data_IF_394171853557
#
_entry.id   IF_394171853557
#
_cell.length_a   1.000
_cell.length_b   1.000
_cell.length_c   1.000
_cell.angle_alpha   90.00
_cell.angle_beta   90.00
_cell.angle_gamma   90.00
#
_symmetry.space_group_name_H-M   'P 1'
#
loop_
_entity.id
_entity.type
_entity.pdbx_description
1 polymer ?
#
# COMPACT_ATOMS: atom_id res chain seq x y z
N UNK A 1 -21.71 -5.86 17.34
CA UNK A 1 -21.66 -6.63 16.43
C UNK A 1 -20.59 -6.76 15.53
N UNK A 2 -19.80 -8.14 14.77
CA UNK A 2 -18.98 -8.24 14.35
C UNK A 2 -19.33 -8.12 12.84
N UNK A 3 -18.72 -7.17 12.07
CA UNK A 3 -19.47 -7.12 10.62
C UNK A 3 -19.18 -8.00 9.91
N UNK A 4 -19.95 -8.46 9.14
CA UNK A 4 -19.76 -9.44 8.41
C UNK A 4 -18.62 -9.15 6.92
N UNK A 5 -17.49 -10.09 6.60
CA UNK A 5 -16.60 -9.94 5.40
C UNK A 5 -17.02 -9.24 4.42
N UNK A 6 -17.06 -7.94 3.93
CA UNK A 6 -17.82 -7.79 2.59
C UNK A 6 -17.51 -9.01 1.24
N UNK A 7 -16.46 -9.35 1.49
CA UNK A 7 -16.22 -10.64 0.35
C UNK A 7 -17.52 -12.03 0.61
N UNK A 8 -17.56 -11.83 1.79
CA UNK A 8 -18.73 -12.94 2.06
C UNK A 8 -19.61 -11.97 1.66
N UNK A 9 -20.79 -11.15 1.92
CA UNK A 9 -21.53 -10.24 1.14
C UNK A 9 -22.01 -10.57 -0.14
N UNK A 10 -20.45 -10.20 -0.89
CA UNK A 10 -20.81 -10.26 -2.21
C UNK A 10 -20.89 -11.53 -2.56
N UNK A 11 -20.40 -12.56 -1.88
CA UNK A 11 -20.46 -14.34 -2.46
C UNK A 11 -21.86 -14.60 -2.40
N UNK A 12 -22.27 -14.10 -1.12
CA UNK A 12 -23.70 -14.38 -0.62
C UNK A 12 -24.75 -13.96 -1.86
N UNK A 13 -24.25 -12.91 -2.31
CA UNK A 13 -25.55 -12.15 -3.47
C UNK A 13 -25.25 -12.92 -4.26
N UNK A 14 -24.30 -12.95 -4.42
CA UNK A 14 -23.83 -13.62 -6.27
C UNK A 14 -24.33 -14.89 -6.54
N UNK A 15 -23.97 -16.02 -5.58
CA UNK A 15 -24.54 -17.35 -5.02
C UNK A 15 -25.89 -17.30 -5.45
N UNK A 16 -26.46 -16.65 -4.70
CA UNK A 16 -28.25 -16.30 -4.67
C UNK A 16 -28.90 -15.99 -6.81
N UNK A 17 -27.90 -14.65 -6.78
CA UNK A 17 -28.24 -14.64 -8.07
C UNK A 17 -27.89 -15.59 -9.25
N UNK A 18 -27.01 -16.36 -9.37
CA UNK A 18 -26.73 -17.58 -9.99
C UNK A 18 -27.31 -18.56 -9.91
N UNK A 19 -28.17 -19.19 -8.61
CA UNK A 19 -29.25 -20.25 -8.62
C UNK A 19 -30.84 -19.29 -9.02
N UNK A 20 -30.58 -18.13 -9.19
CA UNK A 20 -31.56 -17.74 -9.61
C UNK A 20 -32.03 -17.61 -11.27
N UNK A 21 -30.66 -17.26 -11.45
CA UNK A 21 -30.40 -17.07 -12.90
C UNK A 21 -30.14 -18.68 -13.47
N UNK A 22 -29.91 -19.90 -13.15
CA UNK A 22 -30.14 -21.35 -13.76
C UNK A 22 -31.34 -22.02 -13.32
N UNK A 23 -32.11 -21.51 -12.58
CA UNK A 23 -33.97 -21.78 -12.68
C UNK A 23 -34.32 -21.14 -13.60
N UNK A 24 -34.17 -20.18 -14.31
CA UNK A 24 -34.68 -19.30 -15.37
C UNK A 24 -34.59 -19.83 -16.76
N UNK A 25 -33.30 -20.35 -16.83
CA UNK A 25 -32.71 -20.64 -18.19
C UNK A 25 -33.93 -21.50 -19.15
N UNK A 26 -34.15 -21.50 -20.32
CA UNK A 26 -35.01 -21.41 -20.78
C UNK A 26 -34.17 -23.15 -22.11
N UNK A 27 -34.85 -23.53 -22.44
CA UNK A 27 -34.33 -24.46 -23.61
C UNK A 27 -34.11 -23.64 -24.82
N UNK A 28 -35.03 -22.54 -24.93
CA UNK A 28 -35.13 -21.47 -26.21
C UNK A 28 -33.54 -20.40 -25.73
N UNK A 29 -32.59 -20.56 -25.06
CA UNK A 29 -31.85 -19.64 -24.85
C UNK A 29 -30.70 -20.29 -25.51
N UNK A 30 -29.97 -18.79 -26.01
CA UNK A 30 -28.68 -19.35 -26.46
C UNK A 30 -27.69 -20.14 -25.66
N UNK A 31 -27.57 -21.08 -25.70
CA UNK A 31 -26.15 -21.79 -25.40
C UNK A 31 -25.30 -20.89 -24.86
N UNK A 32 -24.27 -20.27 -25.95
CA UNK A 32 -22.86 -19.51 -26.00
C UNK A 32 -22.96 -18.53 -25.36
N UNK A 33 -24.11 -17.85 -24.88
CA UNK A 33 -24.42 -16.75 -23.94
C UNK A 33 -24.83 -16.93 -22.63
N UNK A 34 -25.42 -18.17 -22.42
CA UNK A 34 -25.76 -18.80 -20.92
C UNK A 34 -24.70 -19.19 -20.35
N UNK A 35 -23.41 -20.32 -21.22
CA UNK A 35 -22.30 -20.44 -20.73
C UNK A 35 -21.58 -19.40 -20.59
N UNK A 36 -21.23 -18.79 -21.10
CA UNK A 36 -20.57 -17.38 -21.04
C UNK A 36 -20.75 -16.26 -19.51
N UNK A 37 -22.50 -16.60 -19.24
CA UNK A 37 -22.93 -15.79 -18.08
C UNK A 37 -22.26 -16.53 -17.03
N UNK A 38 -22.39 -17.87 -16.80
CA UNK A 38 -22.49 -18.73 -16.06
C UNK A 38 -21.28 -18.86 -15.64
N UNK A 39 -20.03 -18.74 -16.76
CA UNK A 39 -18.92 -18.81 -16.45
C UNK A 39 -18.31 -17.53 -15.61
N UNK A 40 -18.63 -16.46 -16.29
CA UNK A 40 -18.08 -15.16 -15.45
C UNK A 40 -18.57 -15.18 -13.75
N UNK A 41 -19.52 -15.54 -13.23
CA UNK A 41 -20.46 -15.75 -12.02
C UNK A 41 -19.29 -16.57 -11.27
N UNK A 42 -19.07 -17.45 -11.98
CA UNK A 42 -18.55 -18.41 -11.49
C UNK A 42 -16.82 -18.18 -10.99
N UNK A 43 -16.66 -17.17 -12.00
CA UNK A 43 -15.17 -16.64 -11.82
C UNK A 43 -15.13 -15.61 -10.61
N UNK A 44 -15.96 -14.62 -10.62
CA UNK A 44 -15.97 -14.29 -9.54
C UNK A 44 -16.93 -14.53 -7.93
N UNK A 45 -17.19 -15.80 -7.91
CA UNK A 45 -17.57 -16.80 -6.83
C UNK A 45 -16.42 -16.86 -6.33
N UNK A 46 -15.61 -17.51 -6.78
CA UNK A 46 -13.99 -18.09 -6.51
C UNK A 46 -13.13 -17.29 -6.41
N UNK A 47 -13.27 -15.60 -6.90
CA UNK A 47 -12.46 -14.64 -6.45
C UNK A 47 -12.93 -14.24 -5.11
N UNK A 48 -13.73 -14.12 -4.81
CA UNK A 48 -14.82 -13.92 -3.23
C UNK A 48 -14.05 -14.89 -2.31
N UNK A 49 -14.59 -15.94 -2.99
CA UNK A 49 -13.94 -17.01 -2.31
C UNK A 49 -12.62 -17.01 -1.75
N UNK A 50 -11.83 -16.97 -2.63
CA UNK A 50 -9.79 -16.81 -2.36
C UNK A 50 -9.72 -15.54 -1.67
N UNK A 51 -10.45 -14.33 -1.39
CA UNK A 51 -10.06 -13.18 -0.96
C UNK A 51 -11.14 -13.61 0.38
N UNK A 52 -11.98 -14.52 0.80
CA UNK A 52 -12.18 -14.50 2.33
C UNK A 52 -11.09 -15.79 3.06
N UNK A 53 -10.62 -16.74 2.21
CA UNK A 53 -9.46 -17.35 2.46
C UNK A 53 -8.19 -16.66 2.98
N UNK A 54 -8.11 -15.34 2.78
CA UNK A 54 -6.75 -14.33 2.76
C UNK A 54 -7.29 -13.61 4.01
N UNK A 55 -8.40 -12.95 4.35
CA UNK A 55 -8.98 -11.79 4.70
C UNK A 55 -9.74 -12.05 6.21
N UNK A 56 -9.87 -13.70 6.22
CA UNK A 56 -11.16 -14.05 7.73
C UNK A 56 -10.25 -14.04 8.56
N UNK A 57 -10.94 -14.51 9.99
CA UNK A 57 -9.99 -15.36 11.06
C UNK A 57 -10.24 -16.45 10.57
N UNK A 58 -8.73 -17.16 11.43
CA UNK A 58 -9.13 -18.89 11.51
C UNK A 58 -9.98 -19.36 12.39
N UNK A 59 -11.04 -19.32 11.79
CA UNK A 59 -12.57 -19.75 12.54
C UNK A 59 -12.71 -21.31 11.62
N UNK A 60 -13.74 -22.31 12.03
CA UNK A 60 -14.28 -23.34 11.39
C UNK A 60 -14.72 -23.42 10.47
N UNK A 61 -15.43 -22.04 9.91
CA UNK A 61 -15.78 -21.20 8.88
C UNK A 61 -15.12 -21.48 7.89
N UNK A 62 -13.31 -21.40 7.88
CA UNK A 62 -12.79 -21.48 6.49
C UNK A 62 -12.70 -22.61 6.10
N UNK A 63 -13.07 -23.72 6.77
CA UNK A 63 -13.46 -25.24 5.99
C UNK A 63 -14.57 -25.45 5.39
N UNK A 64 -15.67 -24.77 5.52
CA UNK A 64 -16.59 -24.38 4.73
C UNK A 64 -15.95 -23.67 3.46
N UNK A 65 -15.75 -22.97 3.80
CA UNK A 65 -15.06 -21.73 2.53
C UNK A 65 -13.79 -22.43 1.48
N UNK A 66 -13.22 -23.05 2.14
CA UNK A 66 -12.71 -24.40 1.23
C UNK A 66 -13.42 -25.39 0.61
N UNK A 67 -14.36 -25.67 1.06
CA UNK A 67 -15.09 -26.61 0.78
C UNK A 67 -15.90 -26.13 -0.39
N UNK A 68 -16.64 -24.66 -0.27
CA UNK A 68 -17.43 -24.00 -1.20
C UNK A 68 -16.29 -23.43 -2.51
N UNK A 69 -15.26 -23.64 -2.35
CA UNK A 69 -13.82 -23.34 -3.70
C UNK A 69 -13.94 -24.24 -4.08
N UNK A 70 -13.66 -25.73 -3.71
CA UNK A 70 -13.61 -26.71 -4.18
C UNK A 70 -14.51 -27.05 -5.24
N UNK A 71 -16.17 -27.02 -4.67
CA UNK A 71 -17.13 -27.21 -5.19
C UNK A 71 -18.03 -26.09 -6.93
N UNK A 72 -17.13 -24.87 -6.50
CA UNK A 72 -16.61 -23.58 -7.57
C UNK A 72 -16.17 -23.84 -8.86
N UNK A 73 -14.92 -25.07 -7.87
CA UNK A 73 -13.83 -25.28 -9.09
C UNK A 73 -14.76 -26.69 -9.75
N UNK A 74 -15.21 -27.25 -9.27
CA UNK A 74 -15.43 -28.58 -10.24
C UNK A 74 -16.78 -28.17 -11.21
N UNK A 75 -17.82 -26.93 -10.59
CA UNK A 75 -18.78 -26.00 -11.42
C UNK A 75 -18.20 -25.70 -12.62
N UNK A 76 -16.63 -25.05 -12.56
CA UNK A 76 -15.84 -24.30 -13.20
C UNK A 76 -16.03 -25.60 -14.29
N UNK A 77 -15.28 -26.52 -14.23
CA UNK A 77 -14.48 -27.68 -14.75
C UNK A 77 -15.79 -28.24 -15.90
N UNK A 78 -17.24 -28.24 -15.20
CA UNK A 78 -18.43 -29.07 -15.90
C UNK A 78 -18.87 -27.97 -16.88
N UNK A 79 -18.71 -26.83 -15.99
CA UNK A 79 -19.31 -25.59 -17.77
C UNK A 79 -18.44 -25.69 -18.34
N UNK A 80 -17.60 -25.80 -18.47
CA UNK A 80 -16.02 -25.74 -19.04
C UNK A 80 -16.44 -26.90 -20.67
N UNK A 81 -16.65 -27.96 -19.95
CA UNK A 81 -17.38 -29.11 -20.68
C UNK A 81 -18.69 -29.27 -21.23
N UNK A 82 -19.20 -28.89 -20.78
CA UNK A 82 -20.74 -28.84 -21.60
C UNK A 82 -20.78 -28.66 -22.84
N UNK A 83 -21.81 -29.32 -23.77
CA UNK A 83 -21.93 -28.79 -24.71
C UNK A 83 -22.99 -28.47 -25.35
N UNK A 84 -24.10 -28.76 -24.43
CA UNK A 84 -25.50 -28.39 -24.77
C UNK A 84 -26.18 -27.59 -23.07
N UNK A 85 -27.22 -27.34 -23.51
CA UNK A 85 -27.99 -26.54 -22.29
C UNK A 85 -28.46 -27.77 -21.11
N UNK A 86 -28.41 -28.46 -21.46
CA UNK A 86 -28.87 -30.16 -20.83
C UNK A 86 -27.67 -30.53 -19.49
N UNK A 87 -26.66 -30.31 -20.46
CA UNK A 87 -25.35 -30.51 -19.72
C UNK A 87 -25.21 -29.38 -18.45
N UNK A 88 -26.05 -28.39 -18.47
CA UNK A 88 -25.68 -27.23 -17.56
C UNK A 88 -26.83 -27.56 -16.21
N UNK A 89 -27.57 -28.35 -16.73
CA UNK A 89 -29.18 -28.25 -15.94
C UNK A 89 -28.48 -29.20 -14.72
N UNK A 90 -27.34 -29.90 -15.08
CA UNK A 90 -27.12 -30.91 -14.10
C UNK A 90 -26.02 -30.80 -12.87
N UNK A 91 -25.65 -29.25 -13.38
CA UNK A 91 -24.72 -28.30 -12.58
C UNK A 91 -26.18 -27.90 -11.27
N UNK A 92 -27.16 -27.63 -11.32
CA UNK A 92 -28.61 -27.83 -10.56
C UNK A 92 -28.70 -28.66 -9.37
N UNK A 93 -28.47 -29.58 -9.46
CA UNK A 93 -28.18 -30.61 -8.43
C UNK A 93 -27.21 -30.49 -7.33
N UNK A 94 -26.08 -29.95 -7.82
CA UNK A 94 -24.82 -29.37 -7.11
C UNK A 94 -24.78 -28.31 -5.92
N UNK A 95 -26.01 -27.34 -6.81
CA UNK A 95 -26.27 -25.86 -6.16
C UNK A 95 -26.85 -26.20 -4.68
N UNK A 96 -27.12 -27.13 -4.11
CA UNK A 96 -27.96 -27.11 -2.85
C UNK A 96 -26.50 -27.56 -2.22
N UNK A 97 -25.48 -28.13 -2.58
CA UNK A 97 -24.80 -28.35 -1.49
C UNK A 97 -23.89 -26.80 -1.47
N UNK A 98 -23.94 -25.61 -1.91
CA UNK A 98 -23.82 -24.52 -1.39
C UNK A 98 -24.49 -23.58 -0.79
N UNK A 99 -24.35 -23.67 0.30
CA UNK A 99 -25.15 -23.01 1.30
C UNK A 99 -24.80 -21.61 1.97
N UNK A 100 -25.51 -20.25 1.31
CA UNK A 100 -25.53 -18.86 1.66
C UNK A 100 -24.80 -18.75 3.21
N UNK A 101 -25.81 -19.47 3.82
CA UNK A 101 -25.69 -19.39 5.84
C UNK A 101 -24.43 -20.05 5.67
N UNK A 102 -23.32 -20.89 5.46
CA UNK A 102 -22.09 -21.28 5.49
C UNK A 102 -21.17 -19.85 5.62
N UNK A 103 -21.28 -18.85 4.91
CA UNK A 103 -20.25 -17.94 5.24
C UNK A 103 -21.03 -16.60 6.21
N UNK A 104 -22.40 -17.09 7.07
CA UNK A 104 -22.75 -15.65 7.58
C UNK A 104 -21.94 -15.25 9.09
N UNK A 105 -20.85 -16.12 8.96
CA UNK A 105 -20.09 -15.83 10.74
C UNK A 105 -18.42 -15.49 10.20
N UNK A 106 -18.01 -15.42 8.73
CA UNK A 106 -17.06 -15.22 8.35
C UNK A 106 -16.97 -13.18 8.67
N UNK A 107 -16.03 -12.88 9.77
CA UNK A 107 -15.51 -11.68 10.17
C UNK A 107 -14.56 -10.99 9.49
N UNK A 108 -14.77 -10.07 9.57
CA UNK A 108 -13.41 -9.52 9.06
C UNK A 108 -12.30 -9.28 10.38
N UNK A 109 -10.56 -10.08 9.80
CA UNK A 109 -10.08 -9.98 10.88
C UNK A 109 -9.63 -7.96 11.42
N UNK A 110 -10.37 -8.34 12.27
CA UNK A 110 -9.93 -7.03 13.49
C UNK A 110 -8.78 -6.89 14.10
N UNK A 111 -7.78 -6.53 13.50
CA UNK A 111 -6.91 -6.22 14.31
C UNK A 111 -6.72 -5.11 15.22
N UNK A 112 -6.77 -5.49 16.50
CA UNK A 112 -7.37 -4.24 17.74
C UNK A 112 -7.72 -2.97 17.02
N UNK A 113 -9.04 -2.30 17.84
CA UNK A 113 -9.52 -0.99 17.85
C UNK A 113 -8.46 -0.23 18.12
N UNK A 114 -7.68 0.73 17.34
CA UNK A 114 -7.13 1.98 17.67
C UNK A 114 -8.17 2.78 17.00
N UNK A 115 -8.44 4.00 17.83
CA UNK A 115 -9.29 5.37 17.51
C UNK A 115 -8.85 5.87 16.72
N UNK A 116 -7.26 6.04 15.75
CA UNK A 116 -7.35 6.26 14.55
C UNK A 116 -8.28 5.14 13.28
N UNK A 117 -8.93 4.23 13.74
CA UNK A 117 -9.67 3.45 12.63
C UNK A 117 -11.25 4.44 12.68
N UNK A 118 -11.27 5.14 13.19
CA UNK A 118 -12.58 6.03 13.49
C UNK A 118 -12.32 7.54 12.09
N UNK A 119 -11.03 7.87 12.09
CA UNK A 119 -10.85 8.64 11.37
C UNK A 119 -10.24 8.47 9.87
N UNK A 120 -9.96 7.11 9.86
CA UNK A 120 -9.88 6.83 8.09
C UNK A 120 -11.08 6.17 8.00
N UNK A 121 -12.09 6.72 7.77
CA UNK A 121 -13.67 6.25 7.25
C UNK A 121 -13.45 4.43 6.84
N UNK A 122 -14.56 3.88 7.32
CA UNK A 122 -14.28 2.42 6.84
C UNK A 122 -14.29 2.02 5.96
N UNK A 123 -14.12 2.36 4.75
CA UNK A 123 -14.11 2.27 3.30
C UNK A 123 -12.90 1.94 2.48
N UNK A 124 -11.43 1.30 3.52
CA UNK A 124 -10.42 0.93 2.89
C UNK A 124 -10.24 -0.49 2.47
N UNK A 125 -11.75 -1.32 1.95
CA UNK A 125 -11.85 -2.64 1.84
C UNK A 125 -11.78 -3.21 0.14
N UNK A 126 -10.86 -2.31 -0.44
CA UNK A 126 -11.25 -2.82 -1.73
C UNK A 126 -9.51 -2.22 -2.60
N UNK A 127 -9.15 -2.47 -1.95
CA UNK A 127 -7.60 -2.37 -2.65
C UNK A 127 -7.38 -4.02 -3.98
N UNK A 128 -8.22 -4.96 -3.13
CA UNK A 128 -7.77 -6.03 -3.70
C UNK A 128 -7.90 -6.34 -5.22
N UNK A 129 -7.76 -6.34 -6.33
CA UNK A 129 -7.92 -6.93 -7.84
C UNK A 129 -7.56 -8.51 -7.98
N UNK A 130 -8.72 -8.95 -8.93
CA UNK A 130 -8.37 -10.39 -9.72
C UNK A 130 -7.26 -10.83 -9.96
N UNK A 131 -6.53 -11.94 -9.23
CA UNK A 131 -5.45 -12.48 -9.66
C UNK A 131 -4.66 -11.86 -10.82
N UNK A 132 -5.62 -12.48 -12.08
CA UNK A 132 -5.90 -12.56 -13.49
C UNK A 132 -5.81 -11.33 -14.32
N UNK A 133 -6.46 -10.02 -13.39
CA UNK A 133 -6.40 -8.84 -13.93
C UNK A 133 -4.89 -8.44 -13.80
N UNK A 134 -4.24 -8.51 -12.32
CA UNK A 134 -2.92 -8.23 -12.10
C UNK A 134 -1.73 -8.92 -12.50
N UNK A 135 -1.84 -10.38 -13.66
CA UNK A 135 -1.40 -10.59 -14.17
C UNK A 135 -1.00 -10.39 -15.59
N UNK A 136 -1.99 -9.64 -16.26
CA UNK A 136 -2.41 -9.02 -17.29
C UNK A 136 -1.75 -8.14 -17.57
N UNK A 137 -1.77 -7.20 -16.37
CA UNK A 137 -1.15 -6.01 -16.20
C UNK A 137 0.44 -5.99 -16.08
N UNK A 138 1.03 -6.92 -15.14
CA UNK A 138 2.43 -7.31 -15.66
C UNK A 138 2.82 -7.81 -16.86
N UNK A 139 1.94 -8.42 -17.73
CA UNK A 139 2.19 -9.04 -18.94
C UNK A 139 2.49 -7.76 -20.28
N UNK A 140 2.01 -6.45 -19.46
CA UNK A 140 1.84 -5.54 -20.50
C UNK A 140 3.29 -4.67 -20.71
N UNK A 141 4.26 -5.54 -20.09
CA UNK A 141 5.58 -5.05 -19.84
C UNK A 141 6.35 -5.94 -20.29
N UNK A 142 7.43 -5.68 -21.14
CA UNK A 142 8.49 -6.85 -22.24
C UNK A 142 9.59 -7.26 -20.94
N UNK A 143 9.90 -5.79 -20.30
CA UNK A 143 11.00 -6.42 -19.47
C UNK A 143 10.76 -7.73 -18.44
N UNK A 144 11.66 -8.29 -18.37
CA UNK A 144 11.67 -10.13 -17.57
C UNK A 144 11.86 -9.79 -16.28
N UNK A 145 12.68 -8.80 -15.46
CA UNK A 145 12.92 -8.32 -14.04
C UNK A 145 12.05 -6.96 -14.19
N UNK A 146 11.61 -6.30 -13.04
CA UNK A 146 11.37 -5.29 -13.15
C UNK A 146 11.47 -4.84 -11.44
N UNK A 147 11.86 -3.69 -10.93
CA UNK A 147 12.11 -3.01 -9.34
C UNK A 147 10.57 -2.28 -9.31
N UNK A 148 9.33 -2.67 -8.63
CA UNK A 148 7.96 -2.30 -8.45
C UNK A 148 7.44 -1.95 -7.04
N UNK A 149 7.50 -0.76 -6.58
CA UNK A 149 6.98 -0.17 -5.64
C UNK A 149 5.46 -0.30 -5.50
N UNK A 150 4.89 -0.39 -4.68
CA UNK A 150 3.58 -0.77 -4.16
C UNK A 150 3.35 0.49 -2.93
N UNK A 151 3.47 1.83 -3.32
CA UNK A 151 2.94 2.50 -1.73
C UNK A 151 1.81 1.97 -1.46
N UNK A 152 1.19 1.96 -0.44
CA UNK A 152 -0.08 1.35 0.66
C UNK A 152 -0.09 -0.10 -0.09
N UNK A 153 0.95 -0.81 0.26
CA UNK A 153 0.46 -2.53 -0.59
C UNK A 153 -0.04 -3.52 0.72
N UNK A 154 -0.47 -3.09 1.40
CA UNK A 154 -2.07 -3.75 2.58
C UNK A 154 -0.98 -4.71 2.48
N UNK A 155 -2.09 -5.98 2.75
CA UNK A 155 -1.50 -7.15 2.92
C UNK A 155 -0.14 -7.63 1.80
N UNK A 156 -0.16 -6.91 1.24
CA UNK A 156 0.63 -7.66 -0.20
C UNK A 156 -0.10 -8.57 -1.29
N UNK A 157 -0.95 -8.58 -1.31
CA UNK A 157 -2.05 -9.72 -2.29
C UNK A 157 -1.81 -9.03 -3.52
N UNK A 158 -1.85 -7.70 -3.95
CA UNK A 158 -1.77 -7.08 -5.21
C UNK A 158 -0.25 -7.23 -5.52
N UNK A 159 0.56 -7.53 -4.73
CA UNK A 159 1.75 -7.55 -5.08
C UNK A 159 2.49 -8.85 -5.53
N UNK A 160 2.12 -9.24 -4.83
CA UNK A 160 2.01 -10.99 -4.96
C UNK A 160 1.53 -11.73 -6.31
N UNK A 161 0.53 -11.38 -6.71
CA UNK A 161 -0.40 -11.28 -8.03
C UNK A 161 -0.01 -10.53 -9.34
N UNK A 162 0.90 -9.76 -9.16
CA UNK A 162 1.43 -9.01 -9.76
C UNK A 162 2.79 -9.21 -10.23
N UNK A 163 3.38 -9.87 -9.64
CA UNK A 163 4.89 -10.47 -8.93
C UNK A 163 4.91 -11.53 -10.39
N UNK A 164 6.14 -11.40 -11.38
CA UNK A 164 6.51 -12.60 -12.21
C UNK A 164 8.18 -13.22 -11.25
N UNK A 165 8.56 -14.38 -11.52
CA UNK A 165 9.25 -14.38 -11.27
C UNK A 165 11.10 -13.82 -10.81
N UNK A 166 11.11 -12.89 -11.63
CA UNK A 166 12.49 -12.24 -11.06
C UNK A 166 12.45 -10.87 -10.41
N UNK A 167 11.07 -10.34 -10.85
CA UNK A 167 10.64 -9.03 -10.30
C UNK A 167 10.77 -8.99 -9.04
N UNK A 168 11.48 -7.88 -8.64
CA UNK A 168 11.72 -7.19 -7.08
C UNK A 168 10.34 -6.32 -6.58
N UNK A 169 9.78 -6.55 -5.15
CA UNK A 169 8.93 -5.96 -5.24
C UNK A 169 8.95 -5.05 -3.41
N UNK A 170 8.72 -4.15 -3.97
CA UNK A 170 9.29 -3.17 -1.96
C UNK A 170 7.28 -2.38 -2.00
N UNK A 171 7.39 -2.40 -0.57
CA UNK A 171 5.94 -2.05 -0.19
C UNK A 171 6.02 -1.13 0.73
N UNK A 172 5.44 -0.19 0.76
CA UNK A 172 5.02 0.69 2.19
C UNK A 172 3.64 0.48 2.94
N UNK A 173 4.04 0.22 4.19
CA UNK A 173 2.51 -0.27 5.15
C UNK A 173 3.09 0.13 6.29
N UNK A 174 1.84 0.37 7.08
CA UNK A 174 1.60 0.80 8.25
C UNK A 174 1.26 -0.20 9.49
N UNK A 175 0.20 -1.33 8.66
CA UNK A 175 -0.60 -1.74 9.62
C UNK A 175 -0.51 -3.29 9.23
N UNK A 176 -0.35 -3.79 8.05
CA UNK A 176 -0.73 -5.21 7.88
C UNK A 176 0.81 -6.01 7.21
N UNK A 177 1.89 -5.01 8.30
CA UNK A 177 3.46 -5.52 7.68
C UNK A 177 4.25 -7.04 7.74
N UNK A 178 3.05 -7.97 8.45
CA UNK A 178 3.40 -8.95 9.15
C UNK A 178 2.63 -9.44 7.67
N UNK A 179 2.12 -9.86 7.10
CA UNK A 179 1.15 -10.32 6.09
C UNK A 179 1.57 -10.02 4.57
N UNK A 180 2.33 -8.62 4.49
CA UNK A 180 2.67 -7.97 3.19
C UNK A 180 4.40 -8.31 3.22
N UNK A 181 4.85 -8.98 4.12
CA UNK A 181 6.27 -9.67 4.17
C UNK A 181 6.45 -10.86 3.55
N UNK A 182 4.87 -11.67 3.63
CA UNK A 182 4.87 -12.95 2.69
C UNK A 182 5.18 -12.80 1.32
N UNK A 183 4.73 -11.59 1.03
CA UNK A 183 4.35 -11.20 -0.60
C UNK A 183 5.74 -10.35 -1.08
N UNK A 184 6.50 -9.64 -0.29
CA UNK A 184 7.24 -8.61 -0.88
C UNK A 184 8.84 -8.74 -0.37
N UNK A 185 9.85 -7.99 -1.18
CA UNK A 185 10.78 -8.63 -0.92
C UNK A 185 11.65 -7.25 0.02
N UNK A 186 10.74 -6.24 0.35
CA UNK A 186 11.38 -5.17 1.03
C UNK A 186 10.25 -4.32 1.39
N UNK A 187 10.09 -4.00 2.45
CA UNK A 187 8.73 -3.25 3.19
C UNK A 187 9.65 -1.93 4.12
N UNK A 188 9.21 -0.68 3.58
CA UNK A 188 9.40 0.41 5.11
C UNK A 188 7.83 0.48 5.45
N UNK A 189 8.09 1.00 6.67
CA UNK A 189 7.09 0.59 7.69
C UNK A 189 6.83 2.07 8.12
N UNK A 190 5.63 1.91 7.89
CA UNK A 190 4.94 3.25 8.54
C UNK A 190 4.28 4.39 7.60
N UNK A 191 3.61 5.26 7.41
CA UNK A 191 3.38 6.40 6.54
C UNK A 191 4.41 6.63 5.50
N UNK A 192 3.42 6.95 4.18
CA UNK A 192 4.80 7.53 3.38
C UNK A 192 5.33 9.39 3.51
N UNK A 193 4.48 9.72 4.47
CA UNK A 193 5.15 10.92 4.93
C UNK A 193 6.22 10.38 5.99
N UNK A 194 7.49 11.30 5.87
CA UNK A 194 8.63 10.76 6.91
C UNK A 194 9.52 9.59 6.48
N UNK A 195 9.36 8.63 5.55
CA UNK A 195 9.80 7.91 4.78
C UNK A 195 10.87 8.20 4.09
N UNK A 196 12.27 7.75 3.72
CA UNK A 196 13.19 8.09 3.13
C UNK A 196 13.57 6.95 2.30
N UNK A 197 13.06 7.60 0.65
CA UNK A 197 12.98 6.39 -0.46
C UNK A 197 13.62 7.38 -1.53
N UNK A 198 14.66 6.21 -2.40
CA UNK A 198 15.29 6.98 -3.76
C UNK A 198 14.19 7.47 -4.61
N UNK A 199 14.45 8.39 -5.18
CA UNK A 199 13.97 9.46 -6.12
C UNK A 199 14.16 8.40 -7.24
N UNK A 200 13.20 8.56 -8.30
CA UNK A 200 13.60 8.13 -9.74
C UNK A 200 14.34 6.65 -9.31
N UNK A 201 13.98 5.99 -8.70
CA UNK A 201 14.75 4.02 -8.93
C UNK A 201 13.46 3.59 -9.50
N UNK A 202 11.76 3.26 -9.32
CA UNK A 202 11.49 2.23 -9.40
C UNK A 202 11.31 1.88 -10.97
N UNK A 203 11.17 0.84 -11.82
CA UNK A 203 10.75 0.88 -12.84
C UNK A 203 9.48 0.77 -13.10
N UNK A 204 8.38 0.45 -12.10
CA UNK A 204 7.00 0.24 -11.89
C UNK A 204 6.42 1.13 -10.72
N UNK A 205 5.37 1.61 -10.44
CA UNK A 205 4.82 1.85 -9.40
C UNK A 205 3.33 2.01 -9.58
N UNK A 206 2.63 1.29 -8.27
CA UNK A 206 1.15 0.55 -8.32
C UNK A 206 0.38 0.99 -7.29
N UNK A 207 0.25 2.32 -7.61
CA UNK A 207 -0.52 2.72 -6.75
C UNK A 207 -2.10 2.82 -6.99
N UNK A 208 -2.88 1.84 -5.86
CA UNK A 208 -3.96 2.29 -4.79
C UNK A 208 -4.52 3.54 -3.85
N UNK A 209 -4.81 4.76 -4.07
CA UNK A 209 -5.08 5.82 -3.24
C UNK A 209 -6.33 5.65 -2.13
N UNK A 210 -5.63 5.77 -1.04
CA UNK A 210 -6.89 6.25 -0.01
C UNK A 210 -8.21 7.12 -0.68
N UNK A 211 -9.48 7.00 -0.29
CA UNK A 211 -10.31 7.82 -1.20
C UNK A 211 -10.41 8.63 -0.10
N UNK A 212 -10.95 9.79 -0.32
CA UNK A 212 -11.34 10.85 0.90
C UNK A 212 -10.14 12.33 0.21
N UNK A 213 -10.17 13.05 1.55
CA UNK A 213 -9.86 14.54 1.51
C UNK A 213 -9.10 14.57 2.23
N UNK A 214 -7.80 15.38 2.00
CA UNK A 214 -7.16 15.43 3.34
C UNK A 214 -7.21 17.18 3.67
N UNK A 215 -6.84 17.40 5.03
CA UNK A 215 -7.18 18.76 5.43
C UNK A 215 -5.66 19.02 5.72
N UNK A 216 -5.91 20.73 4.59
CA UNK A 216 -4.31 21.35 4.68
C UNK A 216 -4.47 22.43 5.13
N UNK A 217 -4.18 22.90 6.20
CA UNK A 217 -4.43 24.51 6.87
C UNK A 217 -3.33 25.45 6.12
N UNK A 218 -3.98 25.88 5.35
CA UNK A 218 -2.99 27.02 4.71
C UNK A 218 -3.12 28.51 4.96
N UNK A 219 -2.63 30.22 5.02
CA UNK A 219 -3.03 30.81 5.35
C UNK A 219 -4.12 31.94 5.40
N UNK A 220 -4.96 30.78 4.63
CA UNK A 220 -6.55 31.62 4.10
C UNK A 220 -7.84 30.65 4.78
N UNK A 221 -7.08 29.21 5.49
CA UNK A 221 -8.46 28.73 6.21
C UNK A 221 -7.46 27.26 5.69
N UNK A 222 -8.58 26.37 6.32
CA UNK A 222 -8.57 24.63 5.97
C UNK A 222 -8.97 24.61 4.65
N UNK A 223 -7.90 24.02 3.53
CA UNK A 223 -8.16 23.81 2.30
C UNK A 223 -8.45 22.13 2.25
N UNK A 224 -9.19 21.71 1.55
CA UNK A 224 -9.43 19.84 1.31
C UNK A 224 -8.93 20.26 -0.10
N UNK A 225 -8.03 18.79 -0.45
CA UNK A 225 -7.55 18.50 -0.55
C UNK A 225 -7.91 17.09 -1.49
N UNK A 226 -8.05 16.35 -2.30
CA UNK A 226 -7.95 14.99 -2.61
C UNK A 226 -7.16 14.14 -2.77
N UNK A 227 -7.37 13.29 -1.48
CA UNK A 227 -6.45 11.97 -1.05
C UNK A 227 -5.64 12.01 -2.10
N UNK A 228 -6.14 11.20 -3.20
CA UNK A 228 -5.48 10.75 -4.38
C UNK A 228 -4.85 11.86 -4.92
N UNK A 229 -4.95 12.35 -4.95
CA UNK A 229 -4.13 13.72 -5.89
C UNK A 229 -2.99 13.96 -4.63
N UNK A 230 -2.98 14.29 -3.71
CA UNK A 230 -1.64 13.98 -2.50
C UNK A 230 -1.23 12.91 -2.61
N UNK A 231 -1.32 11.63 -2.93
CA UNK A 231 -0.86 10.49 -2.43
C UNK A 231 -0.08 10.59 -4.05
N UNK A 232 -0.75 10.41 -5.36
CA UNK A 232 -0.20 10.51 -6.19
C UNK A 232 1.37 11.34 -6.59
N UNK A 233 0.71 12.77 -6.22
CA UNK A 233 1.90 13.81 -5.77
C UNK A 233 3.58 13.33 -5.27
N UNK A 234 2.86 12.63 -4.40
CA UNK A 234 4.03 12.06 -3.18
C UNK A 234 4.72 10.92 -3.89
N UNK A 235 4.02 9.97 -4.72
CA UNK A 235 4.91 8.83 -4.76
C UNK A 235 5.22 8.85 -6.21
N UNK A 236 4.91 10.00 -7.22
CA UNK A 236 5.55 9.76 -8.11
C UNK A 236 6.97 9.89 -8.47
N UNK A 237 7.45 10.58 -7.65
CA UNK A 237 8.92 10.86 -7.60
C UNK A 237 9.42 9.87 -7.49
N UNK A 238 9.42 9.16 -7.00
CA UNK A 238 10.26 7.79 -6.73
C UNK A 238 10.04 6.28 -7.74
N UNK A 239 9.27 6.97 -9.08
CA UNK A 239 9.09 6.27 -10.39
C UNK A 239 9.89 6.81 -11.12
N UNK A 240 11.12 5.99 -12.11
CA UNK A 240 12.02 6.82 -12.76
C UNK A 240 11.36 7.65 -14.27
N UNK A 241 12.08 8.02 -14.70
CA UNK A 241 11.52 8.74 -16.33
C UNK A 241 11.61 7.77 -17.05
N UNK A 242 10.33 7.38 -17.79
CA UNK A 242 9.99 6.27 -18.69
C UNK A 242 9.40 5.11 -18.14
N UNK A 243 9.19 5.14 -16.69
CA UNK A 243 8.99 3.94 -15.87
C UNK A 243 7.65 3.96 -16.05
N UNK A 244 6.53 2.51 -15.29
CA UNK A 244 5.20 2.46 -15.71
C UNK A 244 4.59 3.19 -14.84
N UNK A 245 3.36 4.09 -14.63
CA UNK A 245 2.85 4.53 -13.71
C UNK A 245 1.35 3.86 -13.51
N UNK A 246 1.12 2.74 -12.83
CA UNK A 246 0.18 2.02 -12.91
C UNK A 246 -0.83 2.76 -11.17
N UNK A 247 -2.36 3.81 -11.56
CA UNK A 247 -3.37 3.85 -10.46
C UNK A 247 -4.57 3.30 -10.59
N UNK A 248 -5.27 2.72 -9.36
CA UNK A 248 -6.48 2.68 -9.42
C UNK A 248 -7.49 3.56 -8.68
N UNK A 249 -8.69 3.68 -9.18
CA UNK A 249 -9.10 4.91 -8.43
C UNK A 249 -10.89 4.46 -9.46
N UNK A 250 -11.95 4.97 -8.14
CA UNK A 250 -12.89 4.94 -8.88
C UNK A 250 -12.93 5.98 -9.98
N UNK A 251 -13.90 5.94 -10.78
CA UNK A 251 -13.85 6.67 -12.87
C UNK A 251 -14.31 7.72 -11.79
N UNK A 252 -15.01 7.95 -10.69
CA UNK A 252 -16.10 9.39 -10.43
C UNK A 252 -14.81 9.72 -10.14
N UNK A 253 -13.88 9.66 -9.27
CA UNK A 253 -12.66 10.50 -8.64
C UNK A 253 -11.55 11.02 -9.42
N UNK A 254 -11.99 11.09 -10.80
CA UNK A 254 -10.99 11.24 -12.04
C UNK A 254 -11.07 13.11 -12.17
N UNK A 255 -11.02 13.31 -11.00
CA UNK A 255 -11.76 15.07 -10.95
C UNK A 255 -10.31 16.05 -11.68
N UNK A 256 -10.84 17.16 -12.87
CA UNK A 256 -10.16 17.69 -13.86
C UNK A 256 -8.57 18.18 -12.94
N UNK A 257 -8.67 18.41 -12.27
CA UNK A 257 -7.58 18.52 -11.24
C UNK A 257 -6.59 17.49 -11.09
N UNK A 258 -7.00 16.40 -11.29
CA UNK A 258 -6.36 15.11 -11.07
C UNK A 258 -5.73 14.86 -12.98
N UNK A 259 -6.49 15.01 -13.28
CA UNK A 259 -7.08 14.66 -15.13
C UNK A 259 -5.75 16.02 -15.01
N UNK A 260 -5.32 16.46 -14.61
CA UNK A 260 -4.76 17.96 -15.47
C UNK A 260 -3.17 17.73 -14.68
N UNK A 261 -3.16 16.86 -13.91
CA UNK A 261 -1.98 16.47 -13.04
C UNK A 261 -1.25 15.14 -13.69
N UNK A 262 -2.11 14.13 -14.48
CA UNK A 262 -1.97 13.14 -15.35
C UNK A 262 -1.38 13.28 -16.38
N UNK A 263 -1.97 14.14 -17.29
CA UNK A 263 -1.70 14.84 -18.19
C UNK A 263 -0.32 15.65 -18.74
N UNK A 264 0.14 15.81 -17.35
CA UNK A 264 1.51 16.43 -17.28
C UNK A 264 2.65 15.34 -16.85
N UNK A 265 1.92 14.58 -16.35
CA UNK A 265 3.46 13.53 -15.81
C UNK A 265 3.17 12.55 -16.43
N UNK A 266 2.29 12.17 -17.47
CA UNK A 266 2.05 10.46 -17.85
C UNK A 266 2.06 10.75 -19.56
N UNK A 267 2.83 9.65 -20.35
CA UNK A 267 2.28 9.90 -21.93
C UNK A 267 2.16 8.24 -22.08
N UNK A 268 1.91 8.14 -23.16
CA UNK A 268 0.76 6.61 -23.65
C UNK A 268 0.22 6.08 -22.86
N UNK A 269 -0.92 6.97 -22.37
CA UNK A 269 -2.36 6.30 -21.45
C UNK A 269 -3.07 5.39 -21.90
N UNK A 270 -3.03 4.28 -21.27
CA UNK A 270 -3.96 3.61 -21.61
C UNK A 270 -5.34 3.59 -20.24
N UNK A 271 -6.62 3.64 -20.27
CA UNK A 271 -7.21 3.51 -19.26
C UNK A 271 -8.30 2.15 -19.48
N UNK A 272 -8.35 1.23 -18.26
CA UNK A 272 -8.30 0.02 -17.96
C UNK A 272 -9.63 -0.36 -16.88
N UNK A 273 -10.68 -1.00 -17.30
CA UNK A 273 -11.80 -1.32 -16.43
C UNK A 273 -11.32 -2.25 -15.24
N UNK A 274 -11.09 -2.13 -14.03
CA UNK A 274 -11.60 -3.18 -13.57
C UNK A 274 -12.82 -4.20 -13.60
N UNK A 275 -12.60 -5.89 -13.38
CA UNK A 275 -13.72 -6.61 -13.93
C UNK A 275 -15.06 -6.13 -13.21
N UNK A 276 -15.73 -6.70 -13.96
CA UNK A 276 -17.26 -6.51 -13.62
C UNK A 276 -17.69 -6.89 -12.09
N UNK A 277 -18.67 -6.28 -11.10
CA UNK A 277 -18.43 -7.02 -9.64
C UNK A 277 -18.22 -5.83 -9.00
N UNK A 278 -17.45 -4.73 -9.47
CA UNK A 278 -16.84 -3.60 -8.43
C UNK A 278 -17.89 -2.48 -8.83
N UNK A 279 -18.50 -2.55 -7.35
CA UNK A 279 -19.82 -1.09 -7.19
C UNK A 279 -19.27 0.59 -7.23
N UNK A 280 -17.84 0.55 -7.22
CA UNK A 280 -17.28 1.33 -7.23
C UNK A 280 -17.07 1.80 -8.81
N UNK A 281 -16.80 0.83 -9.84
CA UNK A 281 -17.06 1.33 -11.50
C UNK A 281 -14.72 1.41 -11.59
N UNK A 282 -14.33 0.97 -10.98
CA UNK A 282 -13.13 1.28 -10.66
C UNK A 282 -12.05 1.10 -12.40
N UNK A 283 -11.05 2.29 -12.71
CA UNK A 283 -10.35 1.87 -13.88
C UNK A 283 -9.03 2.16 -13.04
N UNK A 284 -8.16 1.66 -13.86
CA UNK A 284 -6.41 1.40 -13.53
C UNK A 284 -6.15 2.23 -14.95
N UNK A 285 -5.53 3.18 -14.58
CA UNK A 285 -4.74 4.49 -15.31
C UNK A 285 -3.40 3.71 -15.58
N UNK A 286 -2.95 3.39 -16.46
CA UNK A 286 -1.60 3.10 -16.95
C UNK A 286 -0.74 3.99 -18.26
N UNK A 287 0.39 4.67 -17.65
CA UNK A 287 1.19 5.53 -18.38
C UNK A 287 2.37 5.66 -17.94
N UNK A 288 3.34 5.73 -19.01
CA UNK A 288 4.89 6.31 -18.74
C UNK A 288 4.86 7.60 -18.26
N UNK A 289 5.81 7.31 -17.10
CA UNK A 289 6.38 8.56 -16.44
C UNK A 289 6.96 9.50 -17.69
N UNK A 290 6.56 10.61 -17.98
CA UNK A 290 7.52 11.92 -18.82
C UNK A 290 8.64 12.25 -18.37
N UNK A 291 9.31 11.69 -19.41
CA UNK A 291 10.90 12.32 -18.90
C UNK A 291 11.25 13.91 -19.07
N UNK A 292 10.25 14.35 -20.01
CA UNK A 292 10.17 16.44 -19.86
C UNK A 292 9.74 16.77 -19.43
N UNK A 293 9.73 18.07 -19.13
CA UNK A 293 9.39 18.91 -18.28
C UNK A 293 7.75 19.15 -18.82
N UNK A 294 6.98 19.01 -17.93
CA UNK A 294 5.65 20.09 -17.33
C UNK A 294 4.94 20.74 -18.39
N UNK A 295 4.91 20.09 -19.48
CA UNK A 295 4.10 20.33 -21.22
C UNK A 295 2.86 19.77 -20.75
N UNK A 296 1.41 20.04 -20.06
CA UNK A 296 0.23 19.37 -20.30
C UNK A 296 -0.09 18.88 -21.40
N UNK A 297 -0.64 17.85 -21.93
CA UNK A 297 -0.85 16.96 -23.13
C UNK A 297 -2.31 17.61 -22.91
N UNK A 298 -2.62 18.02 -23.79
CA UNK A 298 -3.80 18.82 -23.73
C UNK A 298 -5.56 17.84 -24.22
N UNK A 299 -4.97 16.81 -25.22
CA UNK A 299 -5.71 15.93 -25.78
C UNK A 299 -6.14 14.49 -24.83
N UNK A 300 -4.83 14.37 -24.07
CA UNK A 300 -4.85 12.94 -23.06
C UNK A 300 -5.87 13.87 -22.12
N UNK A 301 -5.92 15.37 -21.58
CA UNK A 301 -6.13 15.92 -20.12
C UNK A 301 -7.73 15.97 -20.72
N UNK A 302 -8.16 16.57 -21.51
CA UNK A 302 -9.44 16.45 -22.65
C UNK A 302 -10.37 15.29 -22.47
N UNK A 303 -9.61 14.23 -22.64
CA UNK A 303 -10.01 13.07 -22.82
C UNK A 303 -10.06 12.20 -21.66
N UNK A 304 -9.14 12.82 -20.34
CA UNK A 304 -9.27 12.14 -19.00
C UNK A 304 -10.37 12.73 -17.85
N UNK A 305 -10.62 14.17 -18.31
CA UNK A 305 -11.56 14.72 -17.96
C UNK A 305 -13.25 14.69 -18.32
N UNK A 306 -13.57 13.98 -19.51
CA UNK A 306 -14.75 13.48 -20.14
C UNK A 306 -14.67 12.29 -20.07
N UNK A 307 -14.08 11.73 -19.21
CA UNK A 307 -13.77 10.07 -19.17
C UNK A 307 -15.55 9.37 -19.38
N UNK A 308 -16.27 8.84 -20.35
CA UNK A 308 -17.39 8.27 -19.98
C UNK A 308 -16.68 6.47 -19.81
N UNK A 309 -17.20 5.84 -18.78
CA UNK A 309 -16.76 4.28 -17.91
C UNK A 309 -16.92 3.68 -19.07
N UNK A 310 -18.26 3.38 -19.69
CA UNK A 310 -18.53 2.61 -20.95
C UNK A 310 -17.54 2.66 -22.54
N UNK A 311 -17.10 3.82 -22.51
CA UNK A 311 -16.76 4.31 -23.91
C UNK A 311 -15.34 4.47 -24.43
N UNK A 312 -14.91 5.23 -22.94
CA UNK A 312 -13.30 5.34 -23.06
C UNK A 312 -12.70 4.55 -22.04
N UNK A 313 -13.13 3.63 -21.90
CA UNK A 313 -12.23 2.27 -21.13
C UNK A 313 -12.48 1.14 -21.67
N UNK A 314 -11.09 0.38 -22.22
CA UNK A 314 -10.70 -1.02 -22.49
C UNK A 314 -11.22 -2.01 -21.40
N UNK A 315 -11.19 -3.23 -21.90
CA UNK A 315 -11.39 -4.40 -21.04
C UNK A 315 -10.38 -4.56 -21.01
N UNK A 316 -9.68 -5.65 -19.85
CA UNK A 316 -8.20 -5.60 -19.44
C UNK A 316 -7.91 -6.93 -20.49
N UNK A 317 -8.63 -7.73 -21.31
CA UNK A 317 -8.45 -8.69 -22.36
C UNK A 317 -8.07 -8.34 -23.18
N UNK A 318 -9.11 -6.75 -23.75
CA UNK A 318 -8.08 -6.22 -25.12
C UNK A 318 -6.74 -5.23 -24.84
N UNK A 319 -6.35 -5.78 -23.99
CA UNK A 319 -4.85 -4.66 -23.12
C UNK A 319 -3.58 -5.92 -23.87
N UNK A 320 -3.11 -5.11 -25.12
CA UNK A 320 -2.34 -5.47 -25.67
C UNK A 320 -0.51 -6.04 -24.74
N UNK A 321 -0.43 -7.41 -24.80
CA UNK A 321 1.00 -7.28 -24.56
C UNK A 321 2.22 -7.10 -24.73
N UNK A 322 2.69 -7.12 -23.74
CA UNK A 322 4.36 -6.37 -24.03
C UNK A 322 4.49 -5.06 -24.49
N UNK A 323 3.16 -4.09 -24.08
CA UNK A 323 2.69 -2.79 -24.77
C UNK A 323 3.77 -1.69 -24.24
N UNK A 324 4.65 -1.68 -23.11
CA UNK A 324 5.33 -0.69 -22.41
C UNK A 324 7.02 -1.50 -22.14
N UNK A 325 8.24 -0.80 -23.07
CA UNK A 325 9.27 -1.17 -23.07
C UNK A 325 9.93 -0.63 -21.46
N UNK A 326 10.20 -0.83 -20.50
CA UNK A 326 10.79 -0.01 -19.58
C UNK A 326 12.54 0.57 -19.72
N UNK A 327 13.01 1.42 -19.52
CA UNK A 327 14.66 1.26 -19.29
C UNK A 327 15.15 0.08 -18.45
N UNK A 328 16.53 0.16 -19.23
CA UNK A 328 17.20 -1.37 -18.87
C UNK A 328 18.21 -0.79 -18.07
N UNK A 329 18.77 0.27 -17.67
CA UNK A 329 19.74 1.16 -16.91
C UNK A 329 19.60 0.40 -15.20
N UNK A 330 20.42 -0.20 -14.55
CA UNK A 330 20.41 -0.74 -13.26
C UNK A 330 20.92 0.48 -12.47
N UNK A 331 19.96 1.01 -11.82
CA UNK A 331 20.09 1.80 -10.88
C UNK A 331 19.85 1.44 -9.29
N UNK A 332 21.82 2.40 -8.34
CA UNK A 332 21.58 1.90 -7.09
C UNK A 332 20.64 2.28 -6.06
N UNK A 333 19.84 1.91 -5.30
CA UNK A 333 19.18 2.08 -4.40
C UNK A 333 19.74 2.44 -3.36
N UNK A 334 19.98 3.79 -3.15
CA UNK A 334 20.31 4.20 -1.73
C UNK A 334 19.77 4.32 -0.77
N UNK A 335 18.54 4.45 -0.20
CA UNK A 335 17.37 4.96 0.66
C UNK A 335 16.32 3.93 0.24
N UNK A 336 15.89 3.07 1.51
CA UNK A 336 14.37 2.60 1.32
C UNK A 336 14.10 2.30 2.96
N UNK A 337 13.69 3.05 3.56
CA UNK A 337 13.53 3.63 4.57
C UNK A 337 12.00 4.20 5.11
N UNK A 338 11.23 3.15 6.12
CA UNK A 338 10.33 3.43 6.76
C UNK A 338 10.15 4.98 7.51
N UNK A 339 9.23 5.56 7.74
CA UNK A 339 9.35 6.96 8.64
C UNK A 339 9.10 6.34 10.23
N UNK A 340 8.48 4.82 10.40
CA UNK A 340 8.99 4.33 11.83
C UNK A 340 9.89 2.79 11.65
N UNK A 341 10.43 2.80 12.37
CA UNK A 341 11.52 1.89 12.83
C UNK A 341 10.98 0.63 13.14
N UNK A 342 11.46 -0.62 12.79
CA UNK A 342 10.92 -1.87 12.54
C UNK A 342 12.08 -2.76 13.27
N UNK A 343 11.91 -3.10 14.49
CA UNK A 343 12.39 -4.26 15.27
C UNK A 343 13.01 -5.27 14.54
N UNK A 344 12.48 -5.74 13.73
CA UNK A 344 12.78 -7.21 12.96
C UNK A 344 13.87 -6.25 11.96
N UNK A 345 13.66 -5.44 11.26
CA UNK A 345 14.58 -4.40 10.46
C UNK A 345 15.69 -4.54 10.98
N UNK A 346 15.95 -3.98 12.40
CA UNK A 346 17.10 -3.59 13.24
C UNK A 346 17.57 -4.85 13.41
N UNK A 347 16.83 -5.98 13.85
CA UNK A 347 17.27 -7.10 14.56
C UNK A 347 18.63 -7.67 13.28
N UNK A 348 17.67 -7.73 12.05
CA UNK A 348 18.43 -8.30 10.32
C UNK A 348 19.52 -7.42 9.99
N UNK A 349 18.96 -6.52 10.30
CA UNK A 349 20.71 -5.43 10.33
C UNK A 349 21.75 -5.86 11.18
N UNK A 350 21.58 -6.21 12.56
CA UNK A 350 22.56 -6.20 13.28
C UNK A 350 22.92 -7.64 13.15
N UNK A 351 23.62 -7.98 11.75
CA UNK A 351 24.58 -8.93 11.79
C UNK A 351 25.57 -8.82 12.42
N UNK A 352 26.43 -9.78 13.15
CA UNK A 352 27.54 -9.63 13.38
C UNK A 352 28.94 -9.46 13.31
N UNK A 353 29.10 -9.25 11.50
CA UNK A 353 29.57 -8.74 11.47
C UNK A 353 29.54 -7.14 11.09
N UNK A 354 28.58 -6.28 11.21
CA UNK A 354 28.00 -5.45 11.45
C UNK A 354 28.31 -4.80 12.42
N UNK A 355 28.32 -5.47 13.91
CA UNK A 355 29.04 -5.43 14.98
C UNK A 355 30.45 -5.31 15.18
N UNK A 356 31.04 -6.15 14.37
CA UNK A 356 32.48 -6.30 14.58
C UNK A 356 32.80 -5.12 13.63
N UNK A 357 32.17 -4.88 12.91
CA UNK A 357 32.85 -3.40 11.75
C UNK A 357 32.28 -1.95 12.49
N UNK A 358 31.16 -2.02 13.26
CA UNK A 358 31.11 -0.88 13.86
C UNK A 358 32.00 -0.66 15.02
N UNK A 359 32.78 -2.11 15.79
CA UNK A 359 33.31 -1.73 16.92
C UNK A 359 34.48 -1.76 16.29
N UNK A 360 35.11 -1.97 14.99
CA UNK A 360 36.34 -2.06 14.53
C UNK A 360 36.57 -0.67 14.03
N UNK A 361 35.47 -0.26 13.58
CA UNK A 361 35.41 1.52 12.98
C UNK A 361 35.36 2.84 14.68
N UNK A 362 35.30 1.94 15.64
CA UNK A 362 35.23 2.53 17.00
C UNK A 362 36.80 2.02 17.20
N UNK A 363 36.89 1.45 17.39
CA UNK A 363 38.44 0.74 17.52
C UNK A 363 39.85 1.15 16.20
N UNK A 364 39.56 1.71 15.00
CA UNK A 364 40.03 2.57 14.14
C UNK A 364 40.55 3.78 14.90
N UNK A 365 41.81 4.03 15.55
CA UNK A 365 42.22 5.04 16.59
C UNK A 365 42.32 6.38 15.51
N UNK A 366 41.20 7.29 15.16
CA UNK A 366 40.71 8.89 15.17
C UNK A 366 41.27 9.00 17.19
N UNK A 367 42.24 8.19 16.89
CA UNK A 367 42.16 8.71 18.54
C UNK A 367 43.52 9.76 18.65
N UNK A 368 42.77 11.16 18.58
CA UNK A 368 43.12 11.79 19.25
C UNK A 368 44.07 11.77 20.80
N UNK A 369 45.01 10.68 20.57
CA UNK A 369 45.51 10.22 21.88
C UNK A 369 46.07 11.55 22.83
N UNK A 370 45.57 11.47 24.15
CA UNK A 370 45.87 12.38 25.22
C UNK A 370 46.04 13.78 24.44
N UNK A 371 44.59 14.28 23.75
CA UNK A 371 44.31 16.01 24.18
C UNK A 371 42.80 15.61 25.53
N UNK A 372 42.94 15.40 26.49
CA UNK A 372 42.19 15.70 27.32
C UNK A 372 41.97 17.43 27.53
N UNK A 373 41.13 18.60 27.82
CA UNK A 373 41.25 19.49 27.87
C UNK A 373 41.78 19.72 28.67
N UNK A 374 42.53 20.82 29.19
CA UNK A 374 43.39 21.46 29.64
C UNK A 374 42.76 21.82 31.26
N UNK A 375 41.27 21.91 31.10
CA UNK A 375 40.13 22.63 32.54
C UNK A 375 39.33 21.45 31.73
N UNK A 376 38.70 21.26 33.01
CA UNK A 376 37.35 20.08 33.06
C UNK A 376 36.64 20.94 32.14
N UNK A 377 35.49 20.36 31.37
CA UNK A 377 34.64 20.91 30.97
C UNK A 377 33.36 21.37 31.89
N UNK A 378 32.93 22.93 31.75
CA UNK A 378 31.75 23.14 32.78
C UNK A 378 30.63 22.10 31.95
N UNK A 379 29.57 22.32 33.18
CA UNK A 379 28.00 21.69 32.68
C UNK A 379 27.71 21.88 31.06
N UNK A 380 27.77 23.61 30.76
CA UNK A 380 27.30 23.99 29.38
C UNK A 380 28.43 23.02 28.36
N UNK A 381 29.68 23.26 28.54
CA UNK A 381 30.12 22.34 27.72
C UNK A 381 30.11 20.85 27.28
N UNK A 382 29.71 20.41 29.05
CA UNK A 382 29.58 18.72 28.68
C UNK A 382 27.97 18.87 28.38
N UNK A 383 27.19 19.58 28.05
CA UNK A 383 25.94 19.88 27.72
C UNK A 383 26.19 19.72 25.70
N UNK A 384 26.86 20.55 25.53
CA UNK A 384 27.13 20.75 24.09
C UNK A 384 27.86 19.79 23.43
N UNK A 385 28.23 18.39 23.89
CA UNK A 385 29.23 17.42 23.56
C UNK A 385 28.29 16.33 23.84
N UNK A 386 27.61 16.50 24.50
CA UNK A 386 26.45 15.56 24.67
C UNK A 386 24.85 15.82 23.32
N UNK A 387 24.89 17.08 23.27
CA UNK A 387 23.99 17.47 22.27
C UNK A 387 24.13 17.04 20.90
N UNK A 388 25.88 17.24 20.54
CA UNK A 388 26.12 16.94 19.16
C UNK A 388 26.49 15.31 19.05
N UNK A 389 26.08 14.44 20.05
CA UNK A 389 26.39 13.14 19.83
C UNK A 389 28.19 12.67 20.21
N UNK A 390 28.63 13.55 20.40
CA UNK A 390 30.54 12.96 20.68
C UNK A 390 30.65 12.20 21.69
N UNK A 391 29.52 12.20 22.78
CA UNK A 391 29.80 11.39 23.65
C UNK A 391 28.24 10.30 23.12
N UNK A 392 28.08 9.83 22.85
CA UNK A 392 26.66 9.13 22.05
C UNK A 392 27.54 7.56 22.51
N UNK A 393 27.09 6.50 23.41
CA UNK A 393 27.80 5.50 23.50
C UNK A 393 27.43 4.44 24.51
N UNK A 394 28.51 4.24 25.20
CA UNK A 394 28.40 3.46 26.36
C UNK A 394 29.83 4.33 27.37
N UNK A 395 29.31 4.57 28.58
CA UNK A 395 30.19 5.04 29.53
C UNK A 395 30.40 4.38 30.41
N UNK A 396 31.40 3.60 30.62
CA UNK A 396 32.07 3.59 31.86
C UNK A 396 31.99 4.37 33.38
N UNK A 397 31.09 3.52 34.57
CA UNK A 397 31.52 4.38 35.81
C UNK A 397 32.69 3.76 36.72
N UNK A 398 33.28 4.49 37.39
CA UNK A 398 34.26 4.24 38.12
C UNK A 398 34.14 2.45 38.98
N UNK A 399 33.37 1.80 38.53
CA UNK A 399 33.15 0.37 39.35
C UNK A 399 32.78 -0.30 38.60
N UNK A 400 32.81 -0.47 37.07
CA UNK A 400 32.82 -1.29 35.89
C UNK A 400 31.21 -1.61 35.39
N UNK A 401 30.31 -0.32 35.94
CA UNK A 401 29.02 -0.06 35.27
C UNK A 401 28.61 0.47 34.36
N UNK A 402 28.46 -0.11 32.89
CA UNK A 402 28.04 0.55 31.84
C UNK A 402 26.79 1.17 31.64
N UNK A 403 26.91 2.58 31.27
CA UNK A 403 25.55 3.03 31.12
C UNK A 403 25.23 3.48 29.45
N UNK A 404 24.62 3.52 28.69
CA UNK A 404 24.57 3.70 27.82
C UNK A 404 23.51 5.54 27.19
N UNK A 405 24.79 6.25 27.23
CA UNK A 405 23.90 7.58 26.67
C UNK A 405 23.72 8.37 24.94
N UNK A 406 22.32 8.48 25.04
CA UNK A 406 22.21 9.14 23.48
C UNK A 406 22.18 10.44 24.07
N UNK A 407 22.38 12.02 23.21
CA UNK A 407 22.24 13.32 23.27
C UNK A 407 21.46 13.60 22.20
N UNK A 408 20.16 14.44 22.06
CA UNK A 408 19.83 14.91 21.10
C UNK A 408 19.27 15.97 20.78
N UNK A 409 18.84 17.74 20.19
CA UNK A 409 18.50 18.50 20.12
C UNK A 409 16.82 18.10 19.21
N UNK A 410 15.88 18.57 20.12
CA UNK A 410 14.78 18.62 19.06
C UNK A 410 13.90 20.04 19.20
N UNK A 411 13.27 20.37 18.00
CA UNK A 411 12.58 21.41 17.56
C UNK A 411 11.23 21.31 18.28
N UNK A 412 11.12 22.08 19.57
CA UNK A 412 9.75 22.59 19.88
C UNK A 412 9.02 23.59 19.34
N UNK A 413 8.06 23.36 18.76
CA UNK A 413 7.33 24.44 18.18
C UNK A 413 5.96 24.32 19.43
N UNK A 414 5.61 25.88 19.94
CA UNK A 414 4.87 26.23 20.72
C UNK A 414 3.44 27.16 20.24
N UNK A 415 2.45 26.88 19.74
CA UNK A 415 1.47 27.83 19.22
C UNK A 415 0.82 28.24 20.73
N UNK A 416 0.89 29.69 20.59
CA UNK A 416 -0.46 30.74 21.62
C UNK A 416 -1.33 30.84 20.87
N UNK A 417 -2.05 30.78 21.32
CA UNK A 417 -3.76 31.52 20.22
C UNK A 417 -4.02 32.45 21.35
N UNK A 418 -4.35 33.75 20.95
CA UNK A 418 -5.24 34.71 21.03
C UNK A 418 -6.37 35.16 20.38
N UNK A 419 -7.11 35.19 21.22
CA UNK A 419 -8.79 35.71 20.11
C UNK A 419 -8.25 37.14 20.98
N UNK A 420 -8.49 38.04 20.01
CA UNK A 420 -8.56 39.49 19.62
C UNK A 420 -10.15 39.58 19.07
N UNK A 421 -10.64 40.87 19.51
CA UNK A 421 -12.31 41.76 19.23
C UNK A 421 -11.92 41.69 17.93
N UNK A 422 -13.39 41.19 17.35
CA UNK A 422 -14.18 41.34 15.90
C UNK A 422 -13.28 40.01 15.14
N UNK A 423 -13.51 38.55 15.31
CA UNK A 423 -13.22 37.72 14.50
C UNK A 423 -12.04 37.54 14.18
N UNK A 424 -11.15 38.02 14.99
CA UNK A 424 -9.57 38.15 14.72
C UNK A 424 -8.59 37.25 15.94
N UNK A 425 -7.88 36.55 15.32
CA UNK A 425 -7.02 35.58 16.22
C UNK A 425 -5.66 35.83 15.83
N UNK A 426 -4.53 36.29 16.67
CA UNK A 426 -3.54 36.11 16.39
C UNK A 426 -2.75 34.68 17.30
N UNK A 427 -2.40 34.27 16.20
CA UNK A 427 -1.49 33.43 16.23
C UNK A 427 -0.04 33.35 16.28
N UNK A 428 0.47 32.45 17.96
CA UNK A 428 1.81 33.04 17.42
C UNK A 428 2.93 32.06 17.99
N UNK A 429 3.56 31.63 16.81
CA UNK A 429 4.40 30.23 16.80
C UNK A 429 5.91 30.42 17.38
N UNK A 430 6.15 29.56 18.38
CA UNK A 430 8.06 30.15 19.31
C UNK A 430 8.17 28.75 18.71
N UNK A 431 9.07 28.39 17.92
CA UNK A 431 10.37 27.39 17.92
C UNK A 431 11.58 28.07 19.05
N UNK A 432 11.34 26.85 19.83
CA UNK A 432 12.29 26.52 21.22
C UNK A 432 13.01 25.14 20.48
N UNK A 433 14.66 25.20 20.37
CA UNK A 433 15.55 24.22 20.80
C UNK A 433 15.28 23.50 21.82
N UNK A 434 14.97 22.18 22.12
CA UNK A 434 15.02 21.26 23.69
C UNK A 434 16.18 20.27 23.34
N UNK A 435 17.11 20.29 24.38
CA UNK A 435 18.09 19.18 24.54
C UNK A 435 17.69 18.25 25.50
N UNK A 436 17.59 17.22 24.99
CA UNK A 436 17.11 15.50 25.55
C UNK A 436 18.57 14.75 25.86
N UNK A 437 18.98 14.25 26.91
CA UNK A 437 19.66 13.05 26.74
C UNK A 437 18.90 12.32 27.68
N UNK A 438 19.25 11.01 26.74
CA UNK A 438 18.30 9.62 27.23
C UNK A 438 19.52 8.66 27.88
N UNK A 439 19.38 8.49 29.20
CA UNK A 439 20.26 7.45 29.67
C UNK A 439 19.75 5.90 29.93
N UNK A 440 20.45 5.01 29.36
CA UNK A 440 20.09 3.46 30.08
C UNK A 440 21.13 3.40 31.22
N UNK A 441 20.74 2.97 32.19
CA UNK A 441 21.68 2.54 33.12
C UNK A 441 21.77 1.11 32.94
N UNK A 442 22.72 0.13 33.75
CA UNK A 442 22.87 -1.06 33.88
C UNK A 442 21.83 -2.03 34.35
N UNK A 443 21.08 -1.17 35.38
CA UNK A 443 20.03 -2.06 36.14
C UNK A 443 18.92 -2.06 35.24
N UNK A 444 18.89 -1.87 33.73
CA UNK A 444 17.58 -1.71 33.49
C UNK A 444 16.81 -0.52 32.93
N UNK A 445 16.89 0.50 34.20
CA UNK A 445 16.42 1.50 34.32
C UNK A 445 16.27 2.96 32.65
N UNK A 446 15.53 3.30 32.55
CA UNK A 446 15.60 4.51 31.50
C UNK A 446 15.36 5.54 32.20
N UNK A 447 16.22 6.76 32.15
CA UNK A 447 16.44 7.91 32.69
C UNK A 447 16.21 8.87 31.34
N UNK A 448 15.68 10.00 31.40
CA UNK A 448 15.49 10.82 30.39
C UNK A 448 15.46 12.49 31.29
N UNK A 449 16.63 13.01 30.59
CA UNK A 449 17.02 14.50 31.04
C UNK A 449 17.20 15.87 29.92
N UNK A 450 16.04 16.62 30.37
CA UNK A 450 15.91 18.03 29.31
C UNK A 450 14.33 18.33 29.18
#
# INVERSE_FOLDING_TARGET
MAKMLYSAQQYVKRLNGFKSYIQKIKQSDDFSLVKDRLKESLDLMWFYLEDMLISCEPNREVDKCRTHKTLIESFRNTIALANNLDDLVTVTSLLDLLNPNDMEHMNEFRLCDSASDLEYGSRAPFTNMPASYLQIMRQTITNQSINTFFPNCMDGTNARYFKQEEDILYGQEERYITQAREHLNRIAKGPLKGSTISNNFFDALFLVPRIGYAEKTDHMGVVKEPQERLEIRNTIKYLRPGGLFLITIPYTRLLPTLAMYLSKNLTNVQIVRVPNGDELKRITIIGLKNSTNNVSDKELYERLKAIDYDKDTISIHDLQQGLYTLPTELLTLEFFRGSQLDVTDVLNACTDNMIDNFMAAQTDPLVVKDQAPLLPFNIGQVGLVLTSGCLDGVIEEMEGINHVIKGMTTKVITTNREDLDDNKMRCTETINNQVKINIFTADGKYIQLG
#
